data_IF_648486261723
#
_entry.id   IF_648486261723
#
_cell.length_a   1.000
_cell.length_b   1.000
_cell.length_c   1.000
_cell.angle_alpha   90.00
_cell.angle_beta   90.00
_cell.angle_gamma   90.00
#
_symmetry.space_group_name_H-M   'P 1'
#
loop_
_entity.id
_entity.type
_entity.pdbx_description
1 polymer ?
#
# COMPACT_ATOMS: atom_id res chain seq x y z
N UNK A 1 -61.26 -40.94 14.10
CA UNK A 1 -60.84 -39.85 13.76
C UNK A 1 -59.98 -39.14 14.23
N UNK A 2 -58.93 -38.88 13.24
CA UNK A 2 -57.90 -37.56 13.76
C UNK A 2 -56.70 -38.05 14.17
N UNK A 3 -56.01 -38.30 13.42
CA UNK A 3 -54.34 -37.68 13.79
C UNK A 3 -54.09 -36.25 13.97
N UNK A 4 -52.94 -35.85 14.99
CA UNK A 4 -51.73 -35.32 15.03
C UNK A 4 -51.84 -33.76 15.95
N UNK A 5 -50.59 -33.70 17.00
CA UNK A 5 -49.86 -32.52 17.28
C UNK A 5 -50.50 -31.59 18.19
N UNK A 6 -49.68 -31.79 19.21
CA UNK A 6 -48.95 -30.43 19.85
C UNK A 6 -48.05 -30.66 20.76
N UNK A 7 -46.93 -30.17 20.64
CA UNK A 7 -45.98 -30.73 21.64
C UNK A 7 -45.95 -28.81 22.94
N UNK A 8 -45.43 -29.54 24.32
CA UNK A 8 -44.82 -28.68 24.77
C UNK A 8 -44.28 -29.24 26.11
N UNK A 9 -42.74 -29.46 26.69
CA UNK A 9 -41.87 -29.84 27.13
C UNK A 9 -40.47 -29.71 27.59
N UNK A 10 -39.51 -28.36 27.23
CA UNK A 10 -38.46 -28.70 27.45
C UNK A 10 -38.03 -29.17 29.55
N UNK A 11 -36.94 -29.93 28.84
CA UNK A 11 -35.34 -29.84 30.14
C UNK A 11 -34.44 -30.21 29.41
N UNK A 12 -33.38 -29.32 28.74
CA UNK A 12 -32.66 -28.40 30.06
C UNK A 12 -31.41 -29.36 29.97
N UNK A 13 -30.19 -28.69 29.43
CA UNK A 13 -29.22 -28.55 29.85
C UNK A 13 -28.06 -29.95 28.80
N UNK A 14 -26.81 -29.45 28.12
CA UNK A 14 -25.50 -29.74 28.15
C UNK A 14 -25.39 -30.22 26.64
N UNK A 15 -24.87 -29.60 25.96
CA UNK A 15 -23.53 -29.67 24.71
C UNK A 15 -23.92 -27.94 24.63
N UNK A 16 -22.47 -27.05 25.07
CA UNK A 16 -22.04 -26.04 24.82
C UNK A 16 -21.32 -26.65 23.36
N UNK A 17 -21.84 -25.65 22.18
CA UNK A 17 -21.04 -25.43 21.02
C UNK A 17 -22.00 -23.97 20.98
N UNK A 18 -21.65 -22.80 21.34
CA UNK A 18 -21.74 -21.80 21.04
C UNK A 18 -20.67 -21.46 20.17
N UNK A 19 -20.31 -21.82 18.98
CA UNK A 19 -19.67 -20.93 17.86
C UNK A 19 -20.01 -19.40 18.07
N UNK A 20 -19.56 -18.79 19.58
CA UNK A 20 -19.17 -17.35 19.48
C UNK A 20 -18.02 -17.32 18.67
N UNK A 21 -18.34 -17.04 17.32
CA UNK A 21 -17.30 -16.41 16.54
C UNK A 21 -16.73 -15.42 17.31
N UNK A 22 -16.05 -14.94 18.01
CA UNK A 22 -15.33 -14.22 18.73
C UNK A 22 -14.77 -13.47 17.35
N UNK A 23 -15.15 -12.29 17.45
CA UNK A 23 -14.37 -11.77 16.20
C UNK A 23 -12.96 -11.61 16.53
N UNK A 24 -12.05 -12.69 15.96
CA UNK A 24 -10.55 -12.36 16.05
C UNK A 24 -10.25 -11.04 16.22
N UNK A 25 -9.74 -10.97 17.27
CA UNK A 25 -9.01 -9.53 17.13
C UNK A 25 -7.40 -9.62 17.02
N UNK A 26 -7.71 -10.15 15.55
CA UNK A 26 -6.28 -10.16 14.56
C UNK A 26 -5.63 -8.36 14.93
N UNK A 27 -5.01 -8.76 16.05
CA UNK A 27 -3.98 -7.44 16.06
C UNK A 27 -3.29 -7.71 14.93
N UNK A 28 -3.48 -6.80 13.42
CA UNK A 28 -2.68 -6.41 12.49
C UNK A 28 -1.28 -6.44 12.82
N UNK A 29 -0.41 -7.19 12.34
CA UNK A 29 0.72 -7.37 12.47
C UNK A 29 1.15 -6.34 12.09
N UNK A 30 2.48 -5.37 12.41
CA UNK A 30 3.37 -4.30 11.89
C UNK A 30 4.08 -5.19 10.87
N UNK A 31 4.35 -4.72 9.88
CA UNK A 31 5.12 -5.01 8.56
C UNK A 31 6.53 -5.06 8.57
N UNK A 32 7.36 -5.97 8.45
CA UNK A 32 8.80 -5.79 7.98
C UNK A 32 9.18 -6.59 7.52
N UNK A 33 10.06 -6.77 6.47
CA UNK A 33 10.89 -7.57 5.73
C UNK A 33 10.79 -7.29 3.97
N UNK A 34 10.78 -8.00 2.98
CA UNK A 34 10.64 -7.96 1.75
C UNK A 34 8.98 -8.46 1.48
N UNK A 35 8.40 -7.51 0.98
CA UNK A 35 7.54 -7.80 0.40
C UNK A 35 7.41 -7.54 -1.84
N UNK A 36 6.71 -8.42 -1.74
CA UNK A 36 6.56 -8.18 -3.84
C UNK A 36 5.21 -7.94 -4.18
N UNK A 37 5.27 -7.04 -4.72
CA UNK A 37 4.27 -6.34 -6.25
C UNK A 37 4.55 -6.92 -7.49
N UNK A 38 3.50 -7.88 -7.68
CA UNK A 38 3.22 -8.45 -8.88
C UNK A 38 1.83 -8.19 -9.27
N UNK A 39 1.77 -8.00 -11.03
CA UNK A 39 0.42 -8.10 -11.82
C UNK A 39 -0.17 -9.72 -11.41
N UNK A 40 0.62 -10.52 -10.76
CA UNK A 40 -0.41 -12.07 -10.47
C UNK A 40 0.86 -12.48 -9.35
N UNK A 41 0.37 -13.20 -8.24
CA UNK A 41 1.44 -14.50 -7.53
C UNK A 41 2.59 -13.74 -6.56
N UNK A 42 2.11 -11.64 -6.31
CA UNK A 42 3.35 -11.25 -5.42
C UNK A 42 2.29 -11.28 -4.41
N UNK A 43 2.88 -10.36 -3.52
CA UNK A 43 1.91 -10.25 -1.96
C UNK A 43 0.71 -9.01 -2.20
N UNK A 44 1.36 -8.40 -3.21
CA UNK A 44 0.48 -7.03 -3.28
C UNK A 44 0.57 -7.33 -4.98
N UNK A 45 -0.99 -7.01 -5.63
CA UNK A 45 -1.70 -6.64 -6.89
C UNK A 45 -1.04 -5.74 -7.45
N UNK A 46 -0.81 -4.52 -6.19
CA UNK A 46 -0.10 -3.08 -6.97
C UNK A 46 0.36 -2.27 -6.02
N UNK A 47 1.05 -0.94 -6.80
CA UNK A 47 1.93 -0.35 -5.60
C UNK A 47 1.05 0.21 -4.49
N UNK A 48 0.04 1.17 -4.97
CA UNK A 48 -1.02 1.30 -3.94
C UNK A 48 -1.35 0.68 -2.64
N UNK A 49 -1.60 -0.58 -3.23
CA UNK A 49 -2.07 -1.72 -2.15
C UNK A 49 -1.11 -2.22 -0.99
N UNK A 50 0.29 -2.21 -1.32
CA UNK A 50 1.01 -1.98 -0.20
C UNK A 50 1.13 -0.65 0.39
N UNK A 51 1.21 0.47 -0.04
CA UNK A 51 1.23 1.81 0.61
C UNK A 51 0.03 1.92 1.78
N UNK A 52 -1.54 1.21 1.54
CA UNK A 52 -2.27 1.40 2.04
C UNK A 52 -1.91 0.70 3.21
N UNK A 53 -1.54 -0.88 3.13
CA UNK A 53 -1.17 -1.17 4.64
C UNK A 53 -0.08 -1.01 4.84
N UNK A 54 0.94 -0.29 4.77
CA UNK A 54 2.30 -0.01 5.49
C UNK A 54 1.53 1.38 6.13
N UNK A 55 0.24 1.96 5.81
CA UNK A 55 -0.31 3.21 6.46
C UNK A 55 -1.42 2.55 7.10
N UNK A 56 -1.62 1.69 7.15
CA UNK A 56 -2.76 0.62 7.91
C UNK A 56 -2.35 0.06 9.53
N UNK A 57 -0.92 -0.70 9.19
CA UNK A 57 -0.15 -1.49 9.53
C UNK A 57 1.03 -1.57 10.46
N UNK A 58 1.53 0.00 9.81
CA UNK A 58 2.95 0.54 10.06
C UNK A 58 3.78 -0.88 9.73
N UNK A 59 5.38 -0.04 10.46
CA UNK A 59 6.42 -0.77 10.43
C UNK A 59 6.98 -1.47 11.85
N UNK A 60 7.67 -2.75 11.98
CA UNK A 60 8.50 -2.90 13.18
C UNK A 60 9.76 -3.16 12.95
N UNK A 61 10.19 -3.17 11.80
CA UNK A 61 11.53 -3.33 11.20
C UNK A 61 11.79 -2.65 9.72
N UNK A 62 13.05 -2.58 9.05
CA UNK A 62 13.13 -2.52 7.77
C UNK A 62 11.72 -3.22 6.97
N UNK A 63 11.05 -2.55 5.89
CA UNK A 63 10.59 -2.72 4.81
C UNK A 63 10.74 -2.54 3.78
N UNK A 64 10.79 -3.57 2.55
CA UNK A 64 11.37 -3.62 1.06
C UNK A 64 9.86 -4.13 0.38
N UNK A 65 9.47 -2.84 -0.71
CA UNK A 65 8.80 -3.19 -1.30
C UNK A 65 9.04 -3.49 -2.67
N UNK A 66 9.14 -5.03 -3.01
CA UNK A 66 10.15 -4.69 -4.39
C UNK A 66 9.13 -4.69 -5.21
N UNK A 67 9.14 -4.15 -6.34
CA UNK A 67 8.41 -4.04 -7.43
C UNK A 67 8.81 -4.78 -8.55
N UNK A 68 8.14 -5.58 -9.15
CA UNK A 68 8.16 -6.49 -10.89
C UNK A 68 7.70 -5.92 -11.74
N UNK A 69 8.41 -5.35 -13.09
CA UNK A 69 7.85 -4.93 -14.27
C UNK A 69 9.02 -5.62 -15.25
N UNK A 70 8.57 -6.29 -16.41
CA UNK A 70 9.76 -6.76 -17.49
C UNK A 70 8.66 -6.81 -18.89
N UNK A 71 8.43 -6.29 -19.63
CA UNK A 71 8.11 -4.64 -18.92
C UNK A 71 6.34 -4.53 -19.04
N UNK A 72 6.28 -3.74 -17.26
CA UNK A 72 4.89 -3.67 -17.05
C UNK A 72 4.61 -2.19 -16.34
N UNK A 73 3.25 -1.57 -17.13
CA UNK A 73 2.95 -0.33 -16.38
C UNK A 73 1.52 -0.76 -15.40
N UNK A 74 2.41 -0.34 -14.35
CA UNK A 74 1.43 0.35 -13.07
C UNK A 74 0.57 1.87 -13.40
N UNK A 75 -0.59 1.73 -13.41
CA UNK A 75 -1.87 2.76 -13.27
C UNK A 75 -1.73 3.17 -12.30
N UNK A 76 -2.03 4.67 -12.44
CA UNK A 76 -2.98 5.05 -10.98
C UNK A 76 -2.23 5.82 -10.05
N UNK A 77 -3.08 6.48 -9.35
CA UNK A 77 -2.07 7.04 -7.99
C UNK A 77 -1.54 6.30 -6.60
N UNK A 78 -0.21 6.54 -6.13
CA UNK A 78 0.32 6.33 -5.28
C UNK A 78 0.20 6.62 -3.88
N UNK A 79 -0.68 7.26 -3.01
CA UNK A 79 -0.73 7.63 -1.83
C UNK A 79 -0.12 6.90 -0.77
N UNK A 80 0.96 7.63 -0.17
CA UNK A 80 1.91 7.08 0.90
C UNK A 80 1.42 7.80 1.97
N UNK A 81 0.77 7.80 3.27
CA UNK A 81 0.94 8.91 4.34
C UNK A 81 1.86 7.99 5.39
N UNK A 82 1.95 8.78 6.90
CA UNK A 82 2.71 8.81 7.68
C UNK A 82 2.30 7.16 7.69
N UNK A 83 3.89 6.68 8.38
CA UNK A 83 3.77 5.00 8.77
C UNK A 83 4.00 4.60 10.28
N UNK A 84 3.77 4.28 10.96
CA UNK A 84 3.84 4.38 12.28
C UNK A 84 4.89 3.66 12.59
N UNK A 85 5.79 3.62 13.38
CA UNK A 85 6.80 3.09 13.78
C UNK A 85 8.18 2.89 12.54
N UNK A 86 7.44 4.02 11.36
CA UNK A 86 8.88 4.65 10.53
C UNK A 86 10.50 5.21 11.38
N UNK A 87 10.92 5.19 11.20
CA UNK A 87 12.74 5.53 11.77
C UNK A 87 13.52 5.53 10.78
N UNK A 88 14.95 5.70 11.33
CA UNK A 88 16.16 5.75 10.59
C UNK A 88 16.71 4.14 10.67
N UNK A 89 16.09 3.73 11.50
CA UNK A 89 16.62 2.07 11.63
C UNK A 89 15.22 1.42 11.25
N UNK A 90 13.83 1.94 10.69
CA UNK A 90 12.86 0.91 9.98
C UNK A 90 12.66 1.71 9.53
N UNK A 91 13.05 1.98 8.30
CA UNK A 91 12.90 2.64 6.81
C UNK A 91 12.21 1.64 5.93
N UNK A 92 11.32 2.65 4.72
CA UNK A 92 10.14 1.82 4.19
C UNK A 92 10.75 1.95 2.72
N UNK A 93 10.93 0.90 1.83
CA UNK A 93 11.81 1.41 0.49
C UNK A 93 10.50 1.02 -0.68
N UNK A 94 10.40 1.51 -1.90
CA UNK A 94 9.83 0.93 -2.61
C UNK A 94 10.97 0.87 -3.58
N UNK A 95 11.05 0.00 -3.96
CA UNK A 95 11.86 -0.35 -5.56
C UNK A 95 11.82 -1.37 -6.17
N UNK A 96 11.65 -0.62 -7.28
CA UNK A 96 12.04 -1.62 -8.47
C UNK A 96 12.71 -3.38 -8.67
N UNK A 97 12.22 -4.74 -8.61
CA UNK A 97 13.21 -5.47 -8.84
C UNK A 97 14.99 -5.30 -9.65
N UNK A 98 15.61 -5.66 -9.29
CA UNK A 98 16.90 -5.21 -10.04
C UNK A 98 17.11 -6.11 -11.42
N UNK A 99 16.92 -5.09 -12.37
CA UNK A 99 17.15 -5.05 -13.83
C UNK A 99 16.07 -5.23 -14.50
N UNK A 100 14.93 -5.09 -13.95
CA UNK A 100 13.05 -5.02 -14.58
C UNK A 100 13.05 -3.77 -14.97
N UNK A 101 12.12 -2.99 -15.53
CA UNK A 101 11.48 -1.88 -15.90
C UNK A 101 10.22 -2.12 -15.61
N UNK A 102 10.11 -0.98 -14.32
CA UNK A 102 8.84 -0.59 -13.76
C UNK A 102 8.35 0.80 -14.27
N UNK A 103 7.17 1.09 -15.26
CA UNK A 103 6.96 2.44 -14.88
C UNK A 103 5.94 2.55 -14.39
N UNK A 104 5.51 3.50 -13.67
CA UNK A 104 4.21 3.97 -13.34
C UNK A 104 3.73 5.11 -14.07
N UNK A 105 2.84 5.39 -14.04
CA UNK A 105 1.67 6.31 -14.74
C UNK A 105 0.60 6.72 -14.47
N UNK A 106 0.20 7.94 -14.51
CA UNK A 106 -0.94 8.34 -14.27
C UNK A 106 -1.29 9.61 -15.17
N UNK A 107 -2.65 9.35 -16.09
CA UNK A 107 -2.88 10.32 -16.75
C UNK A 107 -4.35 10.90 -16.33
N UNK A 108 -4.87 10.58 -15.14
CA UNK A 108 -6.20 10.83 -14.64
C UNK A 108 -6.35 12.39 -13.52
N UNK A 109 -5.81 13.11 -14.15
CA UNK A 109 -5.38 14.41 -13.33
C UNK A 109 -4.98 14.37 -12.00
N UNK A 110 -4.06 13.56 -11.93
CA UNK A 110 -3.43 13.74 -10.41
C UNK A 110 -1.94 13.37 -10.22
N UNK A 111 -1.30 13.21 -9.05
CA UNK A 111 -0.11 13.08 -8.93
C UNK A 111 0.53 11.37 -9.15
N UNK A 112 1.62 10.83 -9.10
CA UNK A 112 2.04 9.90 -9.29
C UNK A 112 2.34 9.29 -7.90
N UNK A 113 3.19 9.34 -7.21
CA UNK A 113 3.48 9.50 -6.19
C UNK A 113 3.49 10.41 -5.33
N UNK A 114 2.39 10.26 -4.10
CA UNK A 114 1.64 11.34 -3.46
C UNK A 114 2.10 11.24 -2.01
N UNK A 115 3.56 11.85 -1.38
CA UNK A 115 3.65 11.39 -0.24
C UNK A 115 3.21 12.12 0.87
N UNK A 116 2.16 11.83 1.24
CA UNK A 116 1.45 12.87 2.60
C UNK A 116 1.75 12.41 4.30
N UNK A 117 2.87 13.28 4.55
CA UNK A 117 3.78 12.88 5.45
C UNK A 117 4.18 11.96 6.02
N UNK A 118 4.94 11.17 5.10
CA UNK A 118 5.63 10.15 5.36
C UNK A 118 7.03 10.80 5.88
N UNK A 119 7.58 9.30 6.86
CA UNK A 119 9.02 9.94 7.58
C UNK A 119 10.17 8.46 6.69
N UNK A 120 11.29 8.75 6.44
CA UNK A 120 12.23 7.56 6.26
C UNK A 120 11.77 6.60 5.36
N UNK A 121 10.98 7.55 3.74
CA UNK A 121 10.62 6.72 2.75
C UNK A 121 11.44 6.65 1.25
N UNK A 122 11.79 5.69 0.81
CA UNK A 122 12.75 5.57 -0.12
C UNK A 122 12.20 5.25 -1.30
N UNK A 123 12.26 6.17 -2.49
CA UNK A 123 11.82 5.87 -3.55
C UNK A 123 12.69 5.00 -4.97
N UNK A 124 13.06 4.37 -5.60
CA UNK A 124 13.91 3.83 -6.21
C UNK A 124 13.76 2.72 -7.65
N UNK A 125 14.69 3.72 -8.78
CA UNK A 125 14.48 2.86 -9.30
C UNK A 125 13.33 3.34 -10.97
N UNK A 126 12.18 3.57 -10.14
CA UNK A 126 10.93 3.88 -11.02
C UNK A 126 11.36 4.83 -12.18
N UNK A 127 10.72 4.18 -13.04
CA UNK A 127 9.97 5.28 -14.32
C UNK A 127 8.83 5.91 -14.39
N UNK A 128 8.38 7.30 -14.39
CA UNK A 128 7.35 8.06 -13.78
C UNK A 128 6.66 8.95 -14.93
N UNK A 129 5.51 8.84 -15.53
CA UNK A 129 5.67 9.37 -16.37
C UNK A 129 4.38 9.41 -16.94
N UNK A 130 3.36 9.68 -17.93
CA UNK A 130 2.13 10.72 -18.22
C UNK A 130 1.50 11.12 -17.22
N UNK A 131 2.34 12.14 -15.85
CA UNK A 131 0.89 12.55 -15.28
C UNK A 131 0.97 14.22 -15.17
N UNK A 132 -0.78 14.43 -14.88
CA UNK A 132 -1.24 15.85 -15.33
C UNK A 132 -0.44 16.80 -14.02
N UNK A 133 -0.22 16.33 -13.23
CA UNK A 133 0.56 16.85 -11.95
C UNK A 133 1.98 16.64 -11.79
N UNK A 134 2.11 16.77 -10.51
CA UNK A 134 3.54 16.38 -10.50
C UNK A 134 3.93 14.90 -10.37
N UNK A 135 4.96 14.74 -10.78
CA UNK A 135 5.48 13.07 -10.90
C UNK A 135 5.48 12.51 -9.38
N UNK A 136 6.30 13.35 -8.73
CA UNK A 136 5.97 12.78 -6.92
C UNK A 136 5.96 14.24 -6.22
N UNK A 137 5.02 14.08 -5.52
CA UNK A 137 4.79 15.32 -4.61
C UNK A 137 4.94 14.87 -3.39
N UNK A 138 5.69 15.49 -2.79
CA UNK A 138 6.08 15.33 -1.11
C UNK A 138 5.55 16.68 -0.06
N UNK A 139 4.90 16.48 1.37
CA UNK A 139 3.81 17.24 1.43
C UNK A 139 3.71 17.34 3.35
N UNK A 140 3.63 18.59 3.54
CA UNK A 140 3.39 18.42 5.23
C UNK A 140 4.74 18.60 5.89
N UNK A 141 4.78 17.43 6.86
CA UNK A 141 6.40 17.62 7.73
C UNK A 141 6.98 16.16 7.31
N UNK A 142 6.76 15.74 5.87
CA UNK A 142 7.52 14.57 5.77
C UNK A 142 8.91 14.83 6.05
N UNK A 143 9.86 14.01 6.54
CA UNK A 143 11.41 13.73 6.85
C UNK A 143 11.99 12.76 6.00
N UNK A 144 13.17 12.98 5.69
CA UNK A 144 14.18 12.17 5.47
C UNK A 144 13.70 10.97 3.93
N UNK A 145 12.85 11.72 3.20
CA UNK A 145 12.33 11.03 1.95
C UNK A 145 13.58 11.11 0.67
N UNK A 146 13.73 10.09 0.74
CA UNK A 146 15.00 9.92 -0.75
C UNK A 146 14.12 9.59 -2.17
N UNK A 147 14.77 10.24 -2.70
CA UNK A 147 13.76 9.96 -4.53
C UNK A 147 15.11 9.49 -5.16
N UNK A 148 15.95 8.40 -5.91
CA UNK A 148 16.92 7.99 -6.51
C UNK A 148 16.62 6.70 -7.37
N UNK A 149 17.58 7.29 -8.53
CA UNK A 149 17.47 6.02 -9.43
C UNK A 149 16.03 6.28 -10.58
N UNK A 150 14.97 7.16 -9.93
CA UNK A 150 14.04 7.37 -10.79
C UNK A 150 14.08 7.87 -12.13
N UNK A 151 13.61 7.34 -12.95
CA UNK A 151 13.30 8.50 -14.21
C UNK A 151 11.81 9.33 -14.45
N UNK A 152 11.52 10.45 -14.59
CA UNK A 152 10.84 11.13 -14.53
C UNK A 152 10.76 12.07 -15.61
N UNK A 153 9.65 11.63 -16.28
CA UNK A 153 9.16 12.37 -17.59
C UNK A 153 7.84 12.63 -18.15
N UNK A 154 7.22 13.31 -18.84
CA UNK A 154 5.82 14.00 -19.01
C UNK A 154 5.06 14.15 -18.08
N UNK A 155 5.60 14.83 -17.02
CA UNK A 155 4.85 15.41 -15.63
C UNK A 155 4.74 16.61 -15.62
N UNK A 156 3.52 17.12 -15.12
CA UNK A 156 2.98 18.06 -14.79
C UNK A 156 2.55 18.99 -16.12
N UNK A 157 1.84 18.38 -17.22
CA UNK A 157 1.39 18.42 -18.35
C UNK A 157 0.26 19.37 -18.40
N UNK A 158 -0.58 19.77 -17.10
CA UNK A 158 -1.81 20.36 -17.16
C UNK A 158 -1.47 21.48 -15.79
N UNK A 159 -0.47 22.27 -15.87
CA UNK A 159 -0.32 23.45 -15.27
C UNK A 159 1.27 24.26 -14.77
N UNK A 160 1.15 24.71 -13.62
CA UNK A 160 2.25 24.91 -12.82
C UNK A 160 3.10 23.87 -11.73
N UNK A 161 2.90 22.70 -12.28
CA UNK A 161 3.91 20.76 -11.82
C UNK A 161 4.91 20.88 -12.20
N UNK A 162 5.59 19.54 -11.51
CA UNK A 162 6.97 19.66 -11.55
C UNK A 162 6.81 18.17 -11.79
N UNK A 163 7.97 17.40 -12.07
CA UNK A 163 8.75 16.04 -11.90
C UNK A 163 9.10 15.57 -10.39
N UNK A 164 9.18 16.68 -9.97
CA UNK A 164 9.61 16.74 -7.90
C UNK A 164 8.97 18.12 -7.39
N UNK A 165 8.07 18.00 -7.11
CA UNK A 165 7.32 19.46 -5.39
C UNK A 165 6.92 18.47 -4.51
N UNK A 166 8.20 19.45 -3.70
CA UNK A 166 7.93 19.35 -1.73
C UNK A 166 7.49 20.66 -1.16
N UNK A 167 6.53 20.98 -0.50
CA UNK A 167 6.38 22.06 0.78
C UNK A 167 6.90 21.92 2.18
#
# INVERSE_FOLDING_TARGET
>A
MIRKKIAILVPAFLCAALFFSLPALCFAQAMNGTYTVKTSGGDYASIQAAAVDLSAFGVSGPVVIEVYGNPITYSGLVTINAIAGSSAVNTVTFREFAGEDVTVSNSSGNNIFYLNDPDYVTIDGFTIQNCTQDGIRITNTSKSVTIKNCTISNAGTSGNYSAIYAD
#
